data_IF_442286977163
#
_entry.id   IF_442286977163
#
_cell.length_a   1.000
_cell.length_b   1.000
_cell.length_c   1.000
_cell.angle_alpha   90.00
_cell.angle_beta   90.00
_cell.angle_gamma   90.00
#
_symmetry.space_group_name_H-M   'P 1'
#
loop_
_entity.id
_entity.type
_entity.pdbx_description
1 polymer ?
#
# COMPACT_ATOMS: atom_id res chain seq x y z
N UNK A 1 -64.28 -7.34 21.40
CA UNK A 1 -63.40 -7.20 21.97
C UNK A 1 -62.55 -8.60 22.09
N UNK A 2 -61.19 -8.61 21.39
CA UNK A 2 -60.37 -9.69 21.13
C UNK A 2 -59.14 -8.95 20.39
N UNK A 3 -58.42 -8.38 21.20
CA UNK A 3 -56.87 -7.58 20.00
C UNK A 3 -55.67 -8.88 20.40
N UNK A 4 -55.63 -9.45 18.91
CA UNK A 4 -54.75 -10.32 18.97
C UNK A 4 -53.15 -9.63 18.70
N UNK A 5 -52.67 -9.54 19.72
CA UNK A 5 -51.21 -8.70 20.22
C UNK A 5 -50.27 -10.47 19.52
N UNK A 6 -50.11 -10.49 18.48
CA UNK A 6 -48.78 -11.14 17.50
C UNK A 6 -47.62 -10.61 17.96
N UNK A 7 -46.81 -10.51 19.30
CA UNK A 7 -45.46 -10.34 19.64
C UNK A 7 -44.59 -10.38 18.41
N UNK A 8 -44.18 -9.37 18.22
CA UNK A 8 -42.63 -9.27 17.75
C UNK A 8 -41.78 -9.29 18.49
N UNK A 9 -40.81 -10.73 18.41
CA UNK A 9 -40.01 -11.36 18.86
C UNK A 9 -39.12 -11.59 18.06
N UNK A 10 -38.37 -10.36 17.39
CA UNK A 10 -37.36 -10.52 16.59
C UNK A 10 -36.01 -10.86 17.36
N UNK A 11 -36.14 -11.98 18.10
CA UNK A 11 -34.54 -12.67 18.07
C UNK A 11 -33.35 -12.35 17.84
N UNK A 12 -32.77 -11.00 17.98
CA UNK A 12 -31.59 -10.60 17.70
C UNK A 12 -30.65 -11.55 18.41
N UNK A 13 -30.52 -13.14 17.79
CA UNK A 13 -29.56 -13.78 17.91
C UNK A 13 -28.54 -13.65 17.04
N UNK A 14 -26.67 -13.01 17.14
CA UNK A 14 -26.18 -12.86 16.63
C UNK A 14 -25.30 -14.25 15.71
N UNK A 15 -25.94 -15.31 15.88
CA UNK A 15 -25.49 -16.41 15.07
C UNK A 15 -26.84 -16.08 14.08
N UNK A 16 -27.94 -15.87 13.81
CA UNK A 16 -29.09 -15.75 12.87
C UNK A 16 -28.67 -14.08 11.54
N UNK A 17 -27.73 -13.38 12.32
CA UNK A 17 -27.39 -12.32 11.66
C UNK A 17 -25.71 -12.97 11.15
N UNK A 18 -25.57 -13.88 11.46
CA UNK A 18 -24.12 -14.82 10.51
C UNK A 18 -24.30 -15.73 9.77
N UNK A 19 -25.44 -16.69 9.58
CA UNK A 19 -26.43 -17.09 9.14
C UNK A 19 -27.10 -16.04 7.59
N UNK A 20 -27.46 -15.77 8.08
CA UNK A 20 -27.89 -14.80 7.05
C UNK A 20 -27.10 -13.71 6.03
N UNK A 21 -25.95 -13.08 6.82
CA UNK A 21 -24.75 -12.39 5.44
C UNK A 21 -24.32 -14.12 5.17
N UNK A 22 -23.86 -14.73 5.81
CA UNK A 22 -23.06 -16.50 4.96
C UNK A 22 -24.61 -16.54 3.43
N UNK A 23 -25.65 -16.94 3.40
CA UNK A 23 -26.42 -17.07 3.16
C UNK A 23 -26.58 -15.87 1.36
N UNK A 24 -26.67 -14.55 2.07
CA UNK A 24 -26.74 -13.46 0.98
C UNK A 24 -25.49 -13.30 -0.03
N UNK A 25 -24.19 -13.53 0.73
CA UNK A 25 -23.19 -13.56 0.35
C UNK A 25 -22.61 -14.80 0.06
N UNK A 26 -23.11 -15.55 -0.34
CA UNK A 26 -22.80 -17.20 -0.92
C UNK A 26 -21.79 -17.37 -2.10
N UNK A 27 -22.61 -16.79 -3.01
CA UNK A 27 -22.05 -17.07 -4.41
C UNK A 27 -20.50 -15.98 -4.40
N UNK A 28 -20.56 -15.24 -3.62
CA UNK A 28 -19.41 -14.02 -3.74
C UNK A 28 -18.01 -14.73 -3.04
N UNK A 29 -18.61 -15.61 -2.41
CA UNK A 29 -17.68 -16.41 -0.82
C UNK A 29 -17.10 -17.52 -1.74
N UNK A 30 -18.07 -18.74 -2.35
CA UNK A 30 -17.94 -19.93 -3.08
C UNK A 30 -17.14 -19.34 -4.03
N UNK A 31 -16.88 -18.48 -4.56
CA UNK A 31 -16.15 -18.42 -5.96
C UNK A 31 -14.67 -18.35 -5.59
N UNK A 32 -14.43 -17.25 -5.07
CA UNK A 32 -12.95 -17.05 -4.72
C UNK A 32 -12.13 -18.36 -3.81
N UNK A 33 -12.90 -18.96 -3.18
CA UNK A 33 -12.54 -20.18 -2.10
C UNK A 33 -12.36 -21.17 -3.14
N UNK A 34 -13.63 -21.51 -4.15
CA UNK A 34 -13.29 -22.98 -4.79
C UNK A 34 -11.91 -21.92 -5.69
N UNK A 35 -11.67 -21.07 -6.59
CA UNK A 35 -10.15 -20.54 -6.97
C UNK A 35 -9.02 -20.37 -6.14
N UNK A 36 -9.32 -20.28 -4.83
CA UNK A 36 -8.05 -20.59 -3.76
C UNK A 36 -7.46 -22.32 -3.93
N UNK A 37 -8.82 -23.28 -3.90
CA UNK A 37 -8.57 -24.62 -3.31
C UNK A 37 -8.11 -24.95 -4.96
N UNK A 38 -8.74 -25.30 -5.78
CA UNK A 38 -7.98 -25.10 -7.44
C UNK A 38 -6.31 -24.45 -7.15
N UNK A 39 -6.29 -23.24 -7.59
CA UNK A 39 -4.56 -22.91 -7.17
C UNK A 39 -3.91 -24.11 -6.27
N UNK A 40 -4.06 -23.99 -4.97
CA UNK A 40 -3.60 -24.99 -4.20
C UNK A 40 -3.45 -26.57 -4.47
N UNK A 41 -4.22 -27.37 -5.04
CA UNK A 41 -4.30 -28.35 -5.57
C UNK A 41 -3.56 -28.45 -6.95
N UNK A 42 -3.59 -27.66 -7.68
CA UNK A 42 -2.83 -27.40 -9.33
C UNK A 42 -0.88 -27.06 -8.41
N UNK A 43 -0.47 -26.35 -7.47
CA UNK A 43 0.26 -26.43 -7.11
C UNK A 43 0.52 -27.33 -6.20
N UNK A 44 0.55 -28.13 -5.63
CA UNK A 44 0.39 -29.18 -4.92
C UNK A 44 0.68 -30.17 -5.54
N UNK A 45 0.08 -30.66 -6.75
CA UNK A 45 0.58 -31.49 -8.15
C UNK A 45 1.38 -31.31 -8.56
N UNK A 46 2.11 -30.28 -9.10
CA UNK A 46 3.11 -29.87 -9.64
C UNK A 46 4.25 -29.69 -9.06
N UNK A 47 3.98 -29.49 -7.88
CA UNK A 47 5.15 -30.03 -6.83
C UNK A 47 5.42 -31.45 -6.21
N UNK A 48 4.59 -32.46 -6.53
CA UNK A 48 4.62 -34.18 -6.09
C UNK A 48 6.23 -34.51 -6.63
N UNK A 49 6.54 -34.16 -7.54
CA UNK A 49 7.89 -34.94 -8.32
C UNK A 49 8.90 -35.12 -7.15
N UNK A 50 9.53 -35.97 -6.46
CA UNK A 50 10.57 -35.93 -5.61
C UNK A 50 11.76 -35.32 -6.28
N UNK A 51 11.67 -34.88 -7.19
CA UNK A 51 13.09 -34.10 -7.96
C UNK A 51 12.82 -32.59 -7.84
N UNK A 52 11.64 -32.25 -7.66
CA UNK A 52 10.87 -30.75 -7.49
C UNK A 52 11.57 -30.26 -6.64
N UNK A 53 12.81 -28.91 -6.81
CA UNK A 53 13.81 -28.07 -6.34
C UNK A 53 12.60 -27.04 -5.44
N UNK A 54 11.15 -27.02 -5.84
CA UNK A 54 9.92 -26.12 -5.11
C UNK A 54 9.07 -26.82 -3.91
N UNK A 55 8.73 -26.31 -3.06
CA UNK A 55 8.25 -27.06 -2.36
C UNK A 55 7.01 -27.06 -2.36
N UNK A 56 5.64 -27.82 -1.90
CA UNK A 56 4.53 -28.32 -2.03
C UNK A 56 3.66 -26.92 -1.13
N UNK A 57 2.66 -26.84 -0.80
CA UNK A 57 2.23 -26.24 0.03
C UNK A 57 2.10 -26.70 1.50
N UNK A 58 1.91 -28.07 1.21
CA UNK A 58 1.99 -29.20 2.32
C UNK A 58 3.32 -28.42 3.22
N UNK A 59 4.41 -29.24 2.59
CA UNK A 59 6.16 -29.09 2.83
C UNK A 59 6.03 -28.20 3.12
N UNK A 60 5.86 -26.43 2.66
CA UNK A 60 5.65 -25.08 2.97
C UNK A 60 5.60 -24.90 4.07
N UNK A 61 4.03 -25.12 5.05
CA UNK A 61 3.57 -25.12 6.33
C UNK A 61 4.17 -25.95 7.40
N UNK A 62 4.67 -27.19 6.86
CA UNK A 62 5.50 -28.04 7.78
C UNK A 62 6.97 -27.27 8.30
N UNK A 63 7.47 -26.85 7.25
CA UNK A 63 9.08 -26.41 7.08
C UNK A 63 8.70 -24.90 7.93
N UNK A 64 8.05 -24.18 7.08
CA UNK A 64 7.92 -23.02 8.14
C UNK A 64 6.87 -22.74 9.23
N UNK A 65 6.18 -23.62 9.73
CA UNK A 65 5.27 -23.48 10.68
C UNK A 65 5.57 -22.72 11.95
N UNK A 66 6.61 -22.78 12.39
CA UNK A 66 7.59 -22.53 13.40
C UNK A 66 7.56 -20.67 13.21
N UNK A 67 7.55 -20.03 12.08
CA UNK A 67 7.66 -18.81 11.57
C UNK A 67 6.55 -18.30 11.84
N UNK A 68 5.29 -19.05 11.62
CA UNK A 68 3.67 -18.50 11.68
C UNK A 68 3.38 -18.81 13.08
N UNK A 69 3.48 -19.79 14.11
CA UNK A 69 3.15 -19.86 15.20
C UNK A 69 4.07 -18.94 16.14
N UNK A 70 5.57 -18.55 16.12
CA UNK A 70 6.02 -17.69 16.94
C UNK A 70 6.88 -16.65 16.00
N UNK A 71 5.92 -15.55 15.40
CA UNK A 71 6.14 -14.51 14.38
C UNK A 71 6.86 -13.20 15.35
N UNK A 72 6.86 -13.37 16.54
CA UNK A 72 7.13 -12.45 17.00
C UNK A 72 8.48 -12.72 17.94
N UNK A 73 9.52 -13.74 17.92
CA UNK A 73 10.99 -13.94 18.13
C UNK A 73 11.92 -12.95 18.00
N UNK A 74 12.72 -12.91 18.81
CA UNK A 74 14.08 -11.84 18.55
C UNK A 74 14.96 -12.42 19.35
N UNK A 75 15.90 -12.90 18.25
CA UNK A 75 17.61 -13.61 18.36
C UNK A 75 18.42 -12.47 18.22
N UNK A 76 18.35 -11.35 18.27
CA UNK A 76 19.49 -10.35 17.79
C UNK A 76 19.81 -10.86 16.64
N UNK A 77 20.29 -9.63 16.21
CA UNK A 77 20.49 -9.10 15.01
C UNK A 77 19.87 -8.94 13.81
N UNK A 78 19.40 -9.92 12.61
CA UNK A 78 18.57 -10.09 11.55
C UNK A 78 17.47 -11.59 11.93
N UNK A 79 18.02 -12.25 12.65
CA UNK A 79 17.36 -13.66 13.07
C UNK A 79 15.98 -12.54 13.98
N UNK A 80 15.26 -12.36 13.40
CA UNK A 80 13.44 -12.32 13.65
C UNK A 80 12.68 -12.71 13.11
N UNK A 81 11.72 -12.86 13.85
CA UNK A 81 9.98 -13.80 13.37
C UNK A 81 9.77 -12.17 12.59
N UNK A 82 8.92 -13.33 11.58
CA UNK A 82 7.99 -12.98 10.79
C UNK A 82 7.45 -11.39 10.64
N UNK A 83 6.88 -11.16 11.91
CA UNK A 83 6.54 -9.78 12.96
C UNK A 83 7.39 -8.92 12.69
N UNK A 84 8.54 -8.58 12.97
CA UNK A 84 9.35 -7.52 13.00
C UNK A 84 10.07 -7.09 11.82
N UNK A 85 10.32 -8.39 10.60
CA UNK A 85 10.65 -8.59 9.92
C UNK A 85 9.57 -7.25 9.00
N UNK A 86 8.23 -7.28 9.15
CA UNK A 86 6.97 -6.92 8.23
C UNK A 86 7.30 -5.87 8.68
N UNK A 87 7.00 -5.29 10.22
CA UNK A 87 7.00 -3.92 11.10
C UNK A 87 7.69 -3.02 10.58
N UNK A 88 9.46 -3.84 10.23
CA UNK A 88 10.58 -2.78 9.59
C UNK A 88 10.23 -2.46 8.15
N UNK A 89 9.62 -3.28 7.83
CA UNK A 89 9.47 -2.71 6.26
C UNK A 89 7.87 -1.78 6.01
N UNK A 90 7.30 -2.53 6.84
CA UNK A 90 5.93 -1.48 7.37
C UNK A 90 6.42 0.07 7.69
N UNK A 91 7.06 0.04 8.74
CA UNK A 91 7.69 1.34 9.06
C UNK A 91 8.35 2.05 8.19
N UNK A 92 9.42 1.24 7.15
CA UNK A 92 10.34 2.25 6.47
C UNK A 92 8.92 2.93 5.49
N UNK A 93 7.49 1.81 5.07
CA UNK A 93 6.63 2.50 3.93
C UNK A 93 6.38 3.48 4.28
N UNK A 94 5.39 3.16 5.77
CA UNK A 94 5.05 4.62 6.36
C UNK A 94 5.37 5.71 6.38
N UNK A 95 6.70 5.90 6.81
CA UNK A 95 7.37 7.18 7.04
C UNK A 95 7.66 8.08 5.55
N UNK A 96 8.30 6.56 4.55
CA UNK A 96 8.64 6.76 3.15
C UNK A 96 7.31 7.37 2.16
N UNK A 97 6.59 7.10 2.15
CA UNK A 97 5.12 7.48 1.89
C UNK A 97 4.55 8.55 2.31
N UNK A 98 4.59 8.92 3.75
CA UNK A 98 4.00 10.15 4.35
C UNK A 98 4.25 11.37 4.03
N UNK A 99 5.97 11.02 3.57
CA UNK A 99 6.91 12.23 2.89
C UNK A 99 6.52 12.36 1.51
N UNK A 100 6.20 11.87 0.58
CA UNK A 100 5.82 11.43 -0.49
C UNK A 100 4.18 12.16 -0.84
N UNK A 101 3.79 11.71 -0.10
CA UNK A 101 2.18 12.43 0.16
C UNK A 101 2.09 13.38 0.74
N UNK A 102 3.07 13.80 1.60
CA UNK A 102 2.51 15.49 1.47
C UNK A 102 3.35 16.60 0.54
N UNK A 103 4.57 15.94 0.10
CA UNK A 103 5.08 16.84 -1.15
C UNK A 103 4.60 16.39 -2.47
N UNK A 104 4.48 14.93 -2.93
CA UNK A 104 3.07 14.98 -3.73
C UNK A 104 2.12 15.72 -3.78
N UNK A 105 1.09 15.75 -2.88
CA UNK A 105 -0.05 16.26 -3.13
C UNK A 105 0.26 17.88 -3.08
N UNK A 106 1.06 18.49 -2.46
CA UNK A 106 1.33 19.61 -1.87
C UNK A 106 1.63 20.43 -4.07
N UNK A 107 3.29 19.62 -4.10
CA UNK A 107 3.73 19.99 -6.12
C UNK A 107 2.71 19.70 -6.69
N UNK A 108 1.37 18.90 -6.82
CA UNK A 108 0.10 18.80 -7.65
C UNK A 108 -0.67 19.50 -7.24
N UNK A 109 -1.03 19.77 -6.25
CA UNK A 109 -2.14 20.90 -5.98
C UNK A 109 -1.41 22.29 -7.01
N UNK A 110 -0.38 22.84 -6.54
CA UNK A 110 0.56 23.83 -6.67
C UNK A 110 0.43 24.17 -8.37
N UNK A 111 1.16 22.91 -9.24
CA UNK A 111 1.18 22.57 -10.69
C UNK A 111 -0.44 22.53 -10.97
N UNK A 112 -1.30 22.03 -10.41
CA UNK A 112 -2.75 21.73 -10.93
C UNK A 112 -3.32 23.28 -11.09
N UNK A 113 -2.85 24.39 -10.19
CA UNK A 113 -3.76 26.00 -10.44
C UNK A 113 -2.80 26.80 -11.55
N UNK A 114 -1.49 26.48 -11.83
CA UNK A 114 -0.52 26.90 -12.82
C UNK A 114 -0.32 26.27 -14.19
N UNK A 115 -0.90 26.85 -15.21
CA UNK A 115 -0.68 25.89 -16.84
C UNK A 115 0.63 26.29 -16.97
N UNK A 116 1.07 27.53 -16.50
CA UNK A 116 2.73 27.29 -16.86
C UNK A 116 3.59 26.59 -16.28
N UNK A 117 3.13 26.31 -14.98
CA UNK A 117 4.17 25.17 -13.85
C UNK A 117 3.60 23.97 -15.01
N UNK A 118 2.81 23.87 -15.28
CA UNK A 118 2.11 22.20 -15.94
C UNK A 118 2.81 21.94 -16.90
N UNK A 119 2.63 23.13 -17.88
CA UNK A 119 3.57 22.76 -19.53
C UNK A 119 4.93 22.27 -18.75
N UNK A 120 5.60 23.57 -18.22
CA UNK A 120 7.24 23.16 -17.85
C UNK A 120 8.05 22.03 -17.07
N UNK A 121 6.58 21.27 -16.21
CA UNK A 121 7.29 20.30 -15.22
C UNK A 121 6.70 19.11 -15.88
N UNK A 122 5.68 19.17 -16.36
CA UNK A 122 5.04 17.60 -16.55
C UNK A 122 5.86 16.98 -17.67
N UNK A 123 6.89 17.70 -19.01
CA UNK A 123 7.73 16.66 -19.22
C UNK A 123 8.81 15.86 -18.37
N UNK A 124 8.81 16.68 -17.82
CA UNK A 124 10.16 16.51 -16.81
C UNK A 124 9.88 14.85 -15.32
N UNK A 125 8.49 15.35 -15.34
CA UNK A 125 8.00 14.03 -14.61
C UNK A 125 8.05 13.00 -15.15
N UNK A 126 7.08 13.20 -16.63
CA UNK A 126 6.98 11.88 -17.42
C UNK A 126 8.28 11.45 -18.08
N UNK A 127 9.37 11.93 -17.74
CA UNK A 127 10.77 11.21 -17.83
C UNK A 127 11.07 10.52 -16.34
N UNK A 128 10.90 11.06 -15.61
CA UNK A 128 11.42 10.37 -14.32
C UNK A 128 10.84 9.51 -13.66
N UNK A 129 9.18 9.60 -13.91
CA UNK A 129 8.23 8.45 -13.52
C UNK A 129 8.36 7.06 -14.91
N UNK A 130 9.36 7.33 -15.55
CA UNK A 130 9.20 5.75 -16.56
C UNK A 130 10.80 4.96 -16.00
N UNK A 131 11.97 5.86 -15.15
CA UNK A 131 12.70 5.34 -14.74
C UNK A 131 12.45 4.17 -13.48
N UNK A 132 12.85 3.20 -13.29
CA UNK A 132 12.96 2.00 -12.71
C UNK A 132 13.14 2.62 -10.93
N UNK A 133 12.44 2.63 -10.07
CA UNK A 133 12.60 3.15 -8.80
C UNK A 133 14.32 2.65 -8.73
N UNK A 134 14.40 1.09 -8.38
CA UNK A 134 15.82 0.55 -8.16
C UNK A 134 16.66 1.04 -8.34
N UNK A 135 16.80 1.89 -9.97
CA UNK A 135 18.04 2.57 -10.55
C UNK A 135 18.90 3.73 -9.98
N UNK A 136 17.60 4.26 -8.69
CA UNK A 136 17.44 5.44 -7.77
C UNK A 136 18.57 5.21 -6.62
N UNK A 137 18.62 3.38 -6.39
CA UNK A 137 19.46 3.56 -5.17
C UNK A 137 20.43 3.42 -5.08
N UNK A 138 21.71 3.28 -5.59
CA UNK A 138 23.04 3.44 -5.83
C UNK A 138 23.47 5.06 -5.72
N UNK A 139 22.47 6.21 -6.48
CA UNK A 139 22.40 7.13 -6.41
C UNK A 139 22.26 7.65 -5.07
N UNK A 140 21.49 7.30 -4.41
CA UNK A 140 20.59 7.75 -3.05
C UNK A 140 22.02 7.02 -1.92
N UNK A 141 22.36 5.97 -1.87
CA UNK A 141 23.45 5.89 -1.49
C UNK A 141 24.42 6.61 -1.14
N UNK A 142 25.02 7.17 -2.34
CA UNK A 142 26.31 8.11 -2.70
C UNK A 142 26.21 9.18 -2.23
N UNK A 143 24.47 9.69 -2.44
CA UNK A 143 24.23 11.19 -2.09
C UNK A 143 24.10 11.07 -0.51
N UNK A 144 23.26 10.22 0.42
CA UNK A 144 22.85 10.43 1.70
C UNK A 144 24.38 10.14 2.67
N UNK A 145 25.70 9.09 1.94
CA UNK A 145 26.69 8.91 2.47
C UNK A 145 27.68 9.97 2.89
N UNK A 146 27.52 11.25 2.04
CA UNK A 146 27.98 12.21 2.51
C UNK A 146 27.29 13.18 3.16
N UNK A 147 25.74 13.24 2.84
CA UNK A 147 24.82 14.01 4.03
C UNK A 147 24.07 13.37 3.86
N UNK A 148 24.11 12.64 5.43
CA UNK A 148 22.65 11.96 5.87
C UNK A 148 22.31 12.58 6.72
N UNK A 149 20.69 13.45 6.70
CA UNK A 149 19.78 13.91 7.11
C UNK A 149 18.89 14.01 8.67
N UNK A 150 19.13 12.38 8.36
CA UNK A 150 18.68 11.84 9.44
C UNK A 150 20.02 11.21 10.94
N UNK A 151 21.34 11.45 10.56
CA UNK A 151 22.57 11.40 10.74
C UNK A 151 22.34 11.15 12.60
N UNK A 152 22.03 12.70 12.86
CA UNK A 152 21.83 12.99 14.51
C UNK A 152 20.82 12.14 14.96
N UNK A 153 19.59 11.35 14.66
CA UNK A 153 18.67 10.54 14.69
C UNK A 153 19.55 8.97 14.84
N UNK A 154 20.38 8.66 14.55
CA UNK A 154 21.10 7.26 14.06
C UNK A 154 20.23 6.42 13.00
N UNK A 155 20.00 7.12 12.38
CA UNK A 155 19.17 6.03 11.03
C UNK A 155 20.33 5.65 9.67
N UNK A 156 20.63 4.37 9.66
CA UNK A 156 21.67 4.26 8.74
C UNK A 156 21.63 5.34 7.40
N UNK A 157 22.11 5.16 7.01
CA UNK A 157 22.55 5.24 5.16
C UNK A 157 21.28 4.51 4.24
N UNK A 158 21.41 2.77 4.63
CA UNK A 158 20.74 1.82 3.96
C UNK A 158 19.51 2.57 3.92
N UNK A 159 18.70 2.87 5.13
CA UNK A 159 17.75 2.62 5.47
C UNK A 159 17.27 4.28 4.66
N UNK A 160 17.92 5.69 5.20
CA UNK A 160 17.17 6.78 4.77
C UNK A 160 17.40 6.63 3.11
N UNK A 161 18.13 6.07 2.31
CA UNK A 161 18.42 5.33 0.64
C UNK A 161 16.99 4.23 0.71
N UNK A 162 16.30 3.75 0.89
CA UNK A 162 15.15 2.43 1.18
C UNK A 162 14.00 4.05 1.26
N UNK A 163 14.18 4.65 2.61
CA UNK A 163 13.14 5.47 2.07
C UNK A 163 13.21 6.38 1.01
N UNK A 164 14.01 7.18 0.58
CA UNK A 164 13.93 7.31 -0.83
C UNK A 164 13.73 7.09 -1.94
N UNK A 165 13.70 5.62 -2.31
CA UNK A 165 13.06 5.16 -2.79
C UNK A 165 11.82 4.49 -3.07
N UNK A 166 11.19 4.97 -1.60
CA UNK A 166 9.73 4.74 -1.77
C UNK A 166 9.32 5.97 -2.24
N UNK A 167 9.91 7.17 -1.79
CA UNK A 167 9.52 8.74 -1.93
C UNK A 167 9.73 8.84 -3.52
N UNK A 168 10.65 8.42 -3.99
CA UNK A 168 10.58 8.59 -5.61
C UNK A 168 9.48 7.56 -6.59
N UNK A 169 8.99 6.58 -5.96
CA UNK A 169 8.47 5.67 -6.10
C UNK A 169 6.72 6.59 -6.39
N UNK A 170 6.43 6.58 -5.32
CA UNK A 170 5.39 7.23 -4.47
C UNK A 170 4.92 8.45 -4.99
N UNK A 171 5.42 9.30 -5.24
CA UNK A 171 5.37 10.46 -5.49
C UNK A 171 4.93 11.20 -6.52
N UNK A 172 5.50 10.64 -8.17
CA UNK A 172 4.96 10.44 -9.55
C UNK A 172 3.14 10.75 -9.50
N UNK A 173 2.86 9.72 -9.44
CA UNK A 173 1.30 8.97 -8.92
C UNK A 173 0.52 10.05 -8.28
N UNK A 174 1.19 10.43 -7.09
CA UNK A 174 0.15 11.07 -5.95
C UNK A 174 0.50 12.53 -7.19
N UNK A 175 1.53 13.47 -7.13
CA UNK A 175 1.57 14.55 -8.22
C UNK A 175 0.74 14.61 -9.10
N UNK A 176 0.51 13.56 -9.98
CA UNK A 176 -0.05 13.39 -11.85
C UNK A 176 -2.03 13.76 -11.14
N UNK A 177 -1.92 12.47 -10.66
CA UNK A 177 -3.39 12.51 -10.47
C UNK A 177 -4.04 13.84 -9.20
N UNK A 178 -3.48 14.22 -8.25
CA UNK A 178 -3.62 15.39 -7.90
C UNK A 178 -3.90 16.64 -8.83
N UNK A 179 -2.50 16.85 -9.88
CA UNK A 179 -2.70 17.68 -10.58
C UNK A 179 -4.16 17.54 -11.69
N UNK A 180 -4.90 16.23 -12.27
CA UNK A 180 -5.46 16.33 -12.54
C UNK A 180 -7.09 16.78 -11.97
N UNK A 181 -6.98 16.01 -10.52
CA UNK A 181 -8.01 16.42 -9.76
C UNK A 181 -8.45 17.86 -9.85
N UNK A 182 -7.64 18.58 -9.54
CA UNK A 182 -7.18 20.12 -9.28
C UNK A 182 -7.76 21.17 -10.87
N UNK A 183 -7.22 20.37 -11.81
CA UNK A 183 -7.60 21.05 -13.59
C UNK A 183 -9.20 20.58 -13.77
N UNK A 184 -9.49 19.23 -13.40
CA UNK A 184 -11.26 19.09 -13.79
C UNK A 184 -12.52 19.26 -12.62
N UNK A 185 -11.85 20.32 -11.41
CA UNK A 185 -13.02 21.19 -11.03
C UNK A 185 -13.65 21.88 -12.20
N UNK A 186 -15.20 21.64 -12.26
CA UNK A 186 -16.05 22.14 -13.05
C UNK A 186 -15.83 23.57 -13.41
N UNK A 187 -15.91 24.22 -14.16
CA UNK A 187 -16.67 25.85 -14.67
C UNK A 187 -17.39 26.58 -13.53
N UNK A 188 -18.21 25.71 -13.09
CA UNK A 188 -19.44 26.41 -12.99
C UNK A 188 -18.98 26.58 -10.99
N UNK A 189 -18.52 26.14 -10.96
CA UNK A 189 -17.62 26.26 -9.09
C UNK A 189 -16.74 27.12 -9.34
N UNK A 190 -16.18 27.45 -10.17
CA UNK A 190 -14.69 28.25 -10.46
C UNK A 190 -15.89 29.73 -10.70
N UNK A 191 -16.63 29.96 -11.01
CA UNK A 191 -18.15 30.88 -11.60
C UNK A 191 -18.67 31.53 -10.41
N UNK A 192 -18.83 30.24 -9.56
CA UNK A 192 -19.79 30.94 -8.46
C UNK A 192 -19.05 31.46 -7.65
N UNK A 193 -17.30 30.36 -7.42
CA UNK A 193 -16.52 31.29 -6.53
C UNK A 193 -16.19 33.07 -6.91
N UNK A 194 -15.53 32.93 -8.29
CA UNK A 194 -15.53 34.46 -9.22
C UNK A 194 -16.86 35.36 -8.35
N UNK A 195 -17.96 35.24 -8.80
CA UNK A 195 -19.22 35.57 -8.45
C UNK A 195 -19.19 36.04 -6.66
N UNK A 196 -19.21 35.70 -6.11
CA UNK A 196 -19.15 35.08 -4.41
C UNK A 196 -17.99 36.05 -4.22
N UNK A 197 -16.83 36.55 -4.78
CA UNK A 197 -15.39 36.93 -4.64
C UNK A 197 -14.94 35.87 -3.28
N UNK A 198 -15.30 35.05 -3.62
CA UNK A 198 -14.35 34.28 -2.83
C UNK A 198 -13.40 34.66 -2.53
N UNK A 199 -12.45 34.80 -0.84
CA UNK A 199 -11.26 35.01 -0.80
C UNK A 199 -10.52 33.64 -1.22
N UNK A 200 -9.16 33.82 -1.35
CA UNK A 200 -8.02 32.53 -1.90
C UNK A 200 -8.05 31.22 -0.87
N UNK A 201 -8.35 31.02 0.32
CA UNK A 201 -8.33 30.67 1.61
C UNK A 201 -9.68 29.78 1.58
N UNK A 202 -10.87 30.58 1.38
CA UNK A 202 -12.17 30.13 1.19
C UNK A 202 -12.48 29.24 0.19
N UNK A 203 -12.02 29.51 -1.50
CA UNK A 203 -11.85 28.56 -2.28
C UNK A 203 -11.01 27.30 -1.99
N UNK A 204 -9.88 27.26 -1.66
CA UNK A 204 -8.90 26.15 -1.23
C UNK A 204 -9.93 25.30 -0.50
N UNK A 205 -10.20 25.84 1.03
CA UNK A 205 -10.76 24.96 2.01
C UNK A 205 -12.23 24.57 1.56
N UNK A 206 -13.39 25.19 0.78
CA UNK A 206 -14.28 25.06 -0.09
C UNK A 206 -14.74 24.26 -0.85
N UNK A 207 -13.41 24.27 -1.93
CA UNK A 207 -14.34 24.11 -3.79
C UNK A 207 -12.91 23.43 -4.02
N UNK A 208 -11.63 24.08 -3.98
CA UNK A 208 -10.44 23.01 -4.60
C UNK A 208 -10.30 21.87 -3.76
N UNK A 209 -10.14 21.88 -2.83
CA UNK A 209 -9.62 20.65 -2.21
C UNK A 209 -10.93 19.45 -1.73
N UNK A 210 -11.94 19.81 -1.52
CA UNK A 210 -12.77 19.01 -1.39
C UNK A 210 -13.34 18.04 -3.18
N UNK A 211 -13.11 18.85 -4.15
CA UNK A 211 -13.45 18.38 -5.29
C UNK A 211 -11.96 17.67 -5.74
N UNK A 212 -10.83 18.09 -5.44
CA UNK A 212 -9.28 17.06 -5.76
C UNK A 212 -9.11 16.39 -5.24
N UNK A 213 -10.12 15.73 -3.76
CA UNK A 213 -9.53 14.34 -2.76
C UNK A 213 -10.10 13.42 -3.39
N UNK A 214 -11.17 13.28 -4.21
CA UNK A 214 -11.01 11.83 -5.22
C UNK A 214 -9.45 10.99 -5.90
N UNK A 215 -9.28 12.25 -6.43
CA UNK A 215 -8.00 12.11 -7.27
C UNK A 215 -6.91 11.78 -6.33
N UNK A 216 -6.58 12.81 -5.21
CA UNK A 216 -5.51 12.67 -4.64
C UNK A 216 -5.41 11.40 -3.76
N UNK A 217 -6.63 10.85 -3.34
CA UNK A 217 -6.40 9.10 -3.14
C UNK A 217 -6.45 8.35 -4.06
N UNK A 218 -7.00 8.03 -5.24
CA UNK A 218 -6.72 7.45 -6.22
C UNK A 218 -5.11 7.56 -6.57
N UNK A 219 -4.29 8.64 -6.12
CA UNK A 219 -2.77 8.99 -6.41
C UNK A 219 -1.92 8.22 -5.22
N UNK A 220 -2.72 8.59 -4.12
CA UNK A 220 -2.36 8.11 -3.09
C UNK A 220 -2.17 6.37 -2.87
N UNK A 221 -3.52 5.95 -3.60
CA UNK A 221 -3.61 4.11 -3.81
C UNK A 221 -2.85 3.42 -4.35
N UNK A 222 -2.58 4.45 -5.89
CA UNK A 222 -1.14 3.62 -6.62
C UNK A 222 -0.28 3.77 -5.96
N UNK A 223 0.13 5.13 -5.29
CA UNK A 223 1.56 5.25 -4.68
C UNK A 223 1.37 3.96 -3.69
N UNK A 224 0.63 3.85 -2.45
CA UNK A 224 1.63 2.95 -1.41
C UNK A 224 1.34 1.34 -2.03
N UNK A 225 0.93 1.01 -3.09
CA UNK A 225 1.14 0.43 -4.10
C UNK A 225 2.41 0.09 -4.19
N UNK A 226 2.68 0.78 -5.07
CA UNK A 226 4.04 0.61 -5.96
C UNK A 226 5.58 0.91 -4.82
N UNK A 227 5.05 1.93 -3.54
CA UNK A 227 6.30 2.06 -2.65
C UNK A 227 6.31 0.28 -1.73
N UNK A 228 5.02 -0.55 -1.49
CA UNK A 228 5.33 -1.79 -1.09
C UNK A 228 6.14 -2.72 -1.95
N UNK A 229 5.93 -2.86 -3.14
CA UNK A 229 6.89 -3.03 -4.15
C UNK A 229 8.24 -2.79 -4.25
N UNK A 230 8.51 -1.57 -4.29
CA UNK A 230 9.67 -1.15 -4.02
C UNK A 230 10.47 -1.43 -3.01
N UNK A 231 10.06 -1.67 -1.90
CA UNK A 231 10.69 -1.79 -0.64
C UNK A 231 11.01 -2.63 -0.52
N UNK A 232 10.38 -3.98 -1.17
CA UNK A 232 10.77 -5.37 -1.03
C UNK A 232 11.91 -5.54 -1.72
N UNK A 233 11.82 -5.37 -3.37
CA UNK A 233 13.42 -4.82 -3.78
C UNK A 233 14.38 -4.26 -3.07
N UNK A 234 14.07 -2.75 -2.44
CA UNK A 234 15.27 -1.94 -1.92
C UNK A 234 16.09 -3.25 -1.00
N UNK A 235 15.33 -3.69 0.04
CA UNK A 235 15.92 -4.25 1.40
C UNK A 235 16.44 -5.86 0.77
N UNK A 236 16.44 -6.36 -0.49
CA UNK A 236 17.05 -7.43 -0.90
C UNK A 236 18.15 -7.00 -0.91
N UNK A 237 18.76 -5.53 -1.54
CA UNK A 237 19.41 -5.11 -1.96
C UNK A 237 20.43 -4.65 -1.07
N UNK A 238 20.04 -4.06 -0.12
CA UNK A 238 20.61 -2.83 1.04
C UNK A 238 20.62 -4.03 2.11
N UNK A 239 20.03 -4.80 2.61
CA UNK A 239 20.02 -5.94 3.48
C UNK A 239 19.73 -5.19 5.11
N UNK A 240 19.66 -5.96 5.85
CA UNK A 240 19.48 -5.47 7.60
C UNK A 240 18.21 -6.47 8.07
N UNK A 241 17.46 -5.57 8.52
CA UNK A 241 16.32 -6.33 9.52
C UNK A 241 14.89 -5.56 8.20
N UNK A 242 14.40 -6.48 7.81
CA UNK A 242 12.65 -6.43 6.64
C UNK A 242 12.43 -7.70 5.69
N UNK A 243 11.44 -7.58 5.61
CA UNK A 243 11.00 -8.52 4.66
C UNK A 243 11.62 -9.30 3.40
N UNK A 244 11.74 -8.09 2.68
CA UNK A 244 12.81 -8.67 1.43
C UNK A 244 13.93 -8.67 1.86
N UNK A 245 14.87 -8.27 2.73
CA UNK A 245 16.04 -9.41 3.38
C UNK A 245 15.63 -10.61 3.47
N UNK A 246 14.97 -10.67 4.68
CA UNK A 246 14.23 -11.81 5.13
C UNK A 246 14.37 -13.11 3.52
N UNK A 247 13.33 -12.39 2.32
CA UNK A 247 13.55 -13.55 1.48
C UNK A 247 14.98 -13.47 0.44
N UNK A 248 15.28 -12.50 0.72
CA UNK A 248 16.92 -12.55 0.07
C UNK A 248 17.58 -13.75 1.06
N UNK A 249 17.68 -13.35 2.45
CA UNK A 249 18.69 -14.16 3.12
C UNK A 249 18.06 -16.04 2.97
N UNK A 250 16.70 -16.24 2.79
CA UNK A 250 15.90 -17.19 3.02
C UNK A 250 16.50 -17.68 0.93
N UNK A 251 16.25 -17.19 0.67
CA UNK A 251 16.80 -17.97 -0.85
C UNK A 251 17.94 -18.25 -0.85
N UNK A 252 19.13 -17.23 -0.12
CA UNK A 252 20.53 -17.79 0.09
C UNK A 252 20.67 -18.75 0.74
N UNK A 253 19.95 -19.27 1.50
CA UNK A 253 20.38 -20.32 2.24
C UNK A 253 19.38 -21.56 1.81
N UNK A 254 19.19 -21.47 1.01
CA UNK A 254 18.19 -22.62 0.15
C UNK A 254 16.74 -22.82 1.11
N UNK A 255 16.21 -22.28 1.77
CA UNK A 255 14.83 -22.18 2.53
C UNK A 255 14.27 -22.01 1.74
N UNK A 256 13.85 -22.79 1.05
CA UNK A 256 12.66 -22.32 -0.29
C UNK A 256 11.23 -22.10 0.22
N UNK A 257 11.01 -22.93 1.41
CA UNK A 257 9.93 -22.85 2.33
C UNK A 257 9.45 -21.37 2.79
N UNK A 258 10.30 -21.19 3.37
CA UNK A 258 10.16 -19.02 3.64
C UNK A 258 9.96 -18.20 2.97
N UNK A 259 10.74 -18.74 1.71
CA UNK A 259 10.56 -17.28 0.87
C UNK A 259 9.60 -17.21 0.23
N UNK A 260 8.55 -18.81 -0.09
CA UNK A 260 7.30 -18.74 -0.14
C UNK A 260 6.29 -18.13 1.00
N UNK A 261 6.59 -18.33 2.18
CA UNK A 261 5.66 -18.31 3.16
C UNK A 261 5.97 -16.55 3.37
N UNK A 262 6.78 -16.02 2.69
CA UNK A 262 7.38 -14.43 2.93
C UNK A 262 6.42 -13.78 1.87
N UNK A 263 6.73 -14.06 0.86
CA UNK A 263 6.12 -13.81 -0.60
C UNK A 263 4.42 -13.83 -0.45
N UNK A 264 3.56 -14.42 0.48
CA UNK A 264 2.37 -15.18 0.42
C UNK A 264 2.05 -13.82 1.45
N UNK A 265 2.82 -13.66 2.76
CA UNK A 265 2.93 -11.88 3.56
C UNK A 265 2.81 -10.87 2.56
N UNK A 266 3.28 -11.04 1.92
CA UNK A 266 3.76 -10.09 1.07
C UNK A 266 2.33 -9.18 0.23
N UNK A 267 2.13 -10.45 -0.04
CA UNK A 267 0.98 -10.47 -0.85
C UNK A 267 -0.58 -9.64 0.23
N UNK A 268 -0.67 -10.65 1.50
CA UNK A 268 -1.79 -10.14 2.48
C UNK A 268 -1.32 -8.71 2.36
N UNK A 269 -0.55 -7.98 3.42
CA UNK A 269 0.12 -7.08 3.90
C UNK A 269 -0.22 -5.72 2.55
N UNK A 270 0.42 -6.29 1.68
CA UNK A 270 0.09 -5.12 0.35
C UNK A 270 -1.51 -5.34 -0.35
N UNK A 271 -2.24 -6.50 0.24
CA UNK A 271 -3.50 -6.03 -0.01
C UNK A 271 -4.36 -5.50 0.96
N UNK A 272 -4.10 -5.73 2.49
CA UNK A 272 -4.39 -4.72 3.73
C UNK A 272 -4.16 -3.29 3.55
N UNK A 273 -2.75 -2.99 2.54
CA UNK A 273 -2.52 -1.11 2.31
C UNK A 273 -3.57 -0.88 1.60
N UNK A 274 -3.52 -1.71 0.53
CA UNK A 274 -4.66 -0.95 -0.56
C UNK A 274 -5.53 -0.85 -0.07
N UNK A 275 -6.72 -1.49 0.81
CA UNK A 275 -7.64 -1.75 1.59
C UNK A 275 -7.73 -0.68 2.50
N UNK A 276 -7.07 -0.25 3.08
CA UNK A 276 -6.97 0.40 4.44
C UNK A 276 -7.06 1.82 3.35
N UNK A 277 -5.97 2.62 2.85
CA UNK A 277 -5.88 3.34 2.25
C UNK A 277 -7.87 3.65 1.38
N UNK A 278 -8.02 2.44 0.43
CA UNK A 278 -9.66 2.75 0.00
C UNK A 278 -10.42 2.95 1.42
N UNK A 279 -10.18 2.38 2.53
CA UNK A 279 -11.39 2.82 3.88
C UNK A 279 -10.83 3.95 4.19
N UNK A 280 -9.88 4.60 4.37
CA UNK A 280 -10.05 5.87 4.90
C UNK A 280 -10.29 6.89 3.53
N UNK A 281 -10.25 6.56 2.18
CA UNK A 281 -10.77 7.46 1.29
C UNK A 281 -12.70 7.64 1.47
N UNK A 282 -12.89 6.26 1.36
CA UNK A 282 -14.38 6.02 1.73
C UNK A 282 -14.89 6.54 2.77
N UNK A 283 -14.13 7.45 3.97
CA UNK A 283 -14.35 8.06 5.27
C UNK A 283 -14.21 9.93 4.84
N UNK A 284 -13.41 10.39 4.13
CA UNK A 284 -12.96 11.37 3.67
C UNK A 284 -13.93 12.00 2.37
N UNK A 285 -14.04 11.24 1.22
CA UNK A 285 -15.06 11.34 0.47
C UNK A 285 -16.10 12.21 0.79
N UNK A 286 -16.75 12.81 0.24
CA UNK A 286 -17.83 13.80 0.30
C UNK A 286 -18.96 12.23 -0.47
N UNK A 287 -20.54 12.06 0.53
CA UNK A 287 -21.05 11.40 -0.45
C UNK A 287 -21.55 11.32 -1.71
N UNK A 288 -21.59 12.84 -1.93
CA UNK A 288 -22.36 13.36 -3.28
C UNK A 288 -21.01 13.08 -4.56
N UNK A 289 -19.96 12.62 -4.30
CA UNK A 289 -18.90 12.46 -4.83
C UNK A 289 -18.18 11.14 -4.85
N UNK A 290 -19.13 9.91 -4.05
CA UNK A 290 -18.48 8.44 -4.42
C UNK A 290 -19.19 8.00 -5.41
#
# INVERSE_FOLDING_TARGET
MATNIETISKSNNPVNAVISFFNKNRRKIIRPLVAIVVILVIWQILCHDPKSTLPGPIKMIAESGNLIINPFFDNGGTDKGLFWQLLASLQRVGIGFTLAAILGISLGILIGTNSLMFDALDPIFQVLRTIPPLAWLPISLGAFQQFNPFDGMGMKTSEVSALFVILITAIWPIIINTTVGVQQIPQDYRNVARVLRLPGQKYFWKILLPSAVPYIFTGLRIGIGLSWLAIVAAEMLVGGVGIGFFIWDSYNSSRLSHVILAVIYVGIVGLLLDRLVGFIASKVVPEEQK
#
